data_IF_475387347718
#
_entry.id   IF_475387347718
#
_cell.length_a   1.000
_cell.length_b   1.000
_cell.length_c   1.000
_cell.angle_alpha   90.00
_cell.angle_beta   90.00
_cell.angle_gamma   90.00
#
_symmetry.space_group_name_H-M   'P 1'
#
loop_
_entity.id
_entity.type
_entity.pdbx_description
1 polymer ?
#
# COMPACT_ATOMS: atom_id res chain seq x y z
N UNK A 1 -38.91 33.14 17.82
CA UNK A 1 -38.00 33.32 17.39
C UNK A 1 -36.67 32.52 18.25
N UNK A 2 -36.41 31.11 17.33
CA UNK A 2 -35.66 30.36 17.78
C UNK A 2 -35.74 29.43 16.78
N UNK A 3 -34.76 29.29 16.31
CA UNK A 3 -34.51 28.50 14.67
C UNK A 3 -34.20 26.95 15.02
N UNK A 4 -35.14 25.98 14.82
CA UNK A 4 -35.11 24.96 15.10
C UNK A 4 -33.96 24.72 13.83
N UNK A 5 -32.60 24.40 14.26
CA UNK A 5 -31.45 24.04 12.95
C UNK A 5 -31.55 22.56 13.23
N UNK A 6 -32.31 21.97 11.94
CA UNK A 6 -32.52 20.56 11.68
C UNK A 6 -31.24 20.53 11.49
N UNK A 7 -30.50 19.70 11.97
CA UNK A 7 -29.09 18.94 11.49
C UNK A 7 -29.09 18.21 10.14
N UNK A 8 -28.63 18.72 9.22
CA UNK A 8 -29.14 18.35 7.81
C UNK A 8 -28.53 16.39 7.65
N UNK A 9 -29.54 16.19 8.03
CA UNK A 9 -29.21 14.57 7.91
C UNK A 9 -28.36 14.22 6.63
N UNK A 10 -27.14 13.48 6.62
CA UNK A 10 -26.30 13.32 5.91
C UNK A 10 -26.73 12.27 5.18
N UNK A 11 -27.12 11.98 4.26
CA UNK A 11 -27.16 10.40 3.21
C UNK A 11 -26.93 9.59 3.89
N UNK A 12 -27.81 8.48 4.36
CA UNK A 12 -27.33 7.19 4.46
C UNK A 12 -26.67 6.22 3.47
N UNK A 13 -25.74 5.50 3.16
CA UNK A 13 -25.70 5.06 1.54
C UNK A 13 -25.19 3.64 1.52
N UNK A 14 -25.97 2.79 1.41
CA UNK A 14 -25.92 1.66 0.98
C UNK A 14 -25.01 1.00 0.20
N UNK A 15 -23.81 -0.05 0.71
CA UNK A 15 -22.65 -0.33 0.00
C UNK A 15 -22.98 0.03 -1.52
N UNK A 16 -23.97 -0.46 -2.27
CA UNK A 16 -24.59 -0.83 -3.76
C UNK A 16 -23.97 1.03 -3.97
N UNK A 17 -24.89 2.18 -3.64
CA UNK A 17 -24.87 3.20 -3.93
C UNK A 17 -23.44 3.76 -3.71
N UNK A 18 -22.49 2.82 -2.84
CA UNK A 18 -20.72 3.28 -2.86
C UNK A 18 -20.58 3.43 -3.64
N UNK A 19 -21.19 1.64 -4.14
CA UNK A 19 -20.27 1.30 -5.45
C UNK A 19 -20.52 1.90 -6.81
N UNK A 20 -22.00 2.56 -6.95
CA UNK A 20 -22.36 2.89 -8.22
C UNK A 20 -21.59 4.73 -8.31
N UNK A 21 -21.46 5.49 -7.19
CA UNK A 21 -20.41 6.69 -6.98
C UNK A 21 -19.29 6.40 -7.14
N UNK A 22 -18.58 5.53 -6.58
CA UNK A 22 -17.33 5.21 -6.56
C UNK A 22 -16.93 4.83 -8.02
N UNK A 23 -17.48 4.27 -8.94
CA UNK A 23 -17.67 3.45 -10.43
C UNK A 23 -17.68 4.84 -11.28
N UNK A 24 -18.82 5.71 -10.96
CA UNK A 24 -18.72 7.22 -11.38
C UNK A 24 -17.88 8.35 -12.15
N UNK A 25 -17.10 8.14 -10.59
CA UNK A 25 -15.98 8.79 -9.87
C UNK A 25 -14.31 8.34 -10.81
N UNK A 26 -14.43 7.31 -10.42
CA UNK A 26 -13.23 6.26 -11.26
C UNK A 26 -13.49 6.48 -13.03
N UNK A 27 -14.62 6.38 -13.44
CA UNK A 27 -14.80 6.65 -14.98
C UNK A 27 -14.68 8.26 -15.03
N UNK A 28 -15.18 8.97 -14.61
CA UNK A 28 -15.15 10.89 -14.97
C UNK A 28 -13.31 11.07 -14.70
N UNK A 29 -12.60 10.81 -13.46
CA UNK A 29 -11.52 10.60 -12.97
C UNK A 29 -10.33 10.01 -14.37
N UNK A 30 -10.81 8.78 -14.56
CA UNK A 30 -9.64 8.16 -15.75
C UNK A 30 -9.70 8.37 -16.88
N UNK A 31 -10.71 8.96 -17.73
CA UNK A 31 -11.70 8.68 -18.66
C UNK A 31 -11.81 7.19 -19.16
N UNK A 32 -12.05 6.08 -18.74
CA UNK A 32 -11.97 4.84 -19.39
C UNK A 32 -13.51 4.71 -19.35
N UNK A 33 -13.55 3.48 -20.16
CA UNK A 33 -15.05 2.92 -20.49
C UNK A 33 -15.50 2.43 -19.30
N UNK A 34 -17.40 2.29 -18.84
CA UNK A 34 -17.16 1.70 -18.06
C UNK A 34 -17.45 0.24 -17.39
N UNK A 35 -17.23 -0.61 -18.79
CA UNK A 35 -16.97 -1.80 -18.85
C UNK A 35 -15.37 -1.90 -18.33
N UNK A 36 -14.89 -1.75 -18.14
CA UNK A 36 -13.65 -1.88 -17.93
C UNK A 36 -13.35 -0.98 -16.32
N UNK A 37 -14.23 -0.51 -15.95
CA UNK A 37 -14.24 -0.39 -14.16
C UNK A 37 -15.08 -1.80 -13.24
N UNK A 38 -14.83 -2.80 -13.05
CA UNK A 38 -15.01 -3.74 -12.66
C UNK A 38 -14.33 -3.61 -10.62
N UNK A 39 -14.84 -3.98 -9.69
CA UNK A 39 -14.88 -4.02 -8.35
C UNK A 39 -13.09 -4.22 -8.47
N UNK A 40 -12.56 -5.55 -8.84
CA UNK A 40 -11.40 -5.89 -8.61
C UNK A 40 -9.95 -5.44 -9.49
N UNK A 41 -10.63 -4.70 -10.61
CA UNK A 41 -9.51 -3.78 -11.28
C UNK A 41 -9.13 -2.74 -10.39
N UNK A 42 -7.69 -2.93 -10.95
CA UNK A 42 -6.56 -2.32 -10.28
C UNK A 42 -6.78 -0.97 -10.67
N UNK A 43 -7.07 0.08 -9.93
CA UNK A 43 -6.98 1.36 -10.47
C UNK A 43 -5.36 1.63 -11.25
N UNK A 44 -4.25 1.52 -10.83
CA UNK A 44 -2.83 1.70 -11.59
C UNK A 44 -2.57 0.40 -12.47
N UNK A 45 -2.71 -0.50 -12.50
CA UNK A 45 -2.34 -1.60 -13.36
C UNK A 45 -3.29 -1.48 -14.53
N UNK A 46 -4.49 -1.40 -14.19
CA UNK A 46 -6.17 -1.89 -14.79
C UNK A 46 -6.55 -0.82 -15.71
N UNK A 47 -7.09 0.34 -14.90
CA UNK A 47 -7.48 1.48 -15.29
C UNK A 47 -6.15 2.88 -15.70
N UNK A 48 -5.44 2.18 -15.35
CA UNK A 48 -3.90 2.99 -15.82
C UNK A 48 -3.66 4.49 -15.01
N UNK A 49 -4.51 4.59 -14.33
CA UNK A 49 -4.30 5.64 -13.31
C UNK A 49 -2.93 6.01 -12.77
N UNK A 50 -2.28 7.35 -12.74
CA UNK A 50 -1.49 7.90 -12.57
C UNK A 50 -1.40 8.79 -11.29
N UNK A 51 -0.34 8.86 -10.90
CA UNK A 51 -0.29 10.13 -9.87
C UNK A 51 -1.18 11.13 -9.42
N UNK A 52 -2.04 12.17 -10.40
CA UNK A 52 -2.32 12.86 -10.44
C UNK A 52 -3.90 12.68 -10.43
N UNK A 53 -4.23 12.00 -10.87
CA UNK A 53 -5.11 11.10 -10.89
C UNK A 53 -5.85 11.01 -9.63
N UNK A 54 -5.41 10.10 -8.71
CA UNK A 54 -5.40 9.96 -7.53
C UNK A 54 -5.79 11.26 -6.43
N UNK A 55 -5.21 12.77 -6.80
CA UNK A 55 -5.96 14.05 -6.21
C UNK A 55 -7.46 13.94 -6.72
N UNK A 56 -7.77 13.72 -8.43
CA UNK A 56 -9.28 14.15 -8.42
C UNK A 56 -9.77 13.17 -7.83
N UNK A 57 -9.68 12.02 -7.57
CA UNK A 57 -10.39 10.96 -7.32
C UNK A 57 -10.51 10.97 -6.07
N UNK A 58 -9.30 11.21 -5.05
CA UNK A 58 -9.52 12.03 -3.36
C UNK A 58 -9.92 13.06 -3.17
N UNK A 59 -10.77 14.08 -4.01
CA UNK A 59 -11.26 15.26 -4.09
C UNK A 59 -12.98 14.88 -4.62
N UNK A 60 -13.16 14.55 -5.51
CA UNK A 60 -14.38 13.77 -5.45
C UNK A 60 -15.02 12.56 -4.15
N UNK A 61 -13.91 12.14 -4.06
CA UNK A 61 -14.90 10.70 -3.04
C UNK A 61 -14.87 12.35 -1.49
N UNK A 62 -13.84 12.78 -1.19
CA UNK A 62 -14.73 14.29 -0.67
C UNK A 62 -15.68 15.14 -0.45
N UNK A 63 -15.84 15.58 -1.56
CA UNK A 63 -16.89 16.10 -1.90
C UNK A 63 -18.54 14.96 -1.82
N UNK A 64 -18.28 13.88 -2.06
CA UNK A 64 -19.38 13.12 -2.38
C UNK A 64 -19.69 12.32 -0.94
N UNK A 65 -19.04 11.81 -0.04
CA UNK A 65 -18.92 11.44 0.88
C UNK A 65 -18.54 11.85 2.19
N UNK A 66 -17.42 12.96 1.88
CA UNK A 66 -17.07 13.68 3.26
C UNK A 66 -15.81 13.19 3.92
N UNK A 67 -15.26 12.14 2.90
CA UNK A 67 -14.00 10.80 3.19
C UNK A 67 -12.88 11.38 2.70
N UNK A 68 -11.58 11.98 3.45
CA UNK A 68 -10.26 12.37 3.21
C UNK A 68 -9.57 10.29 2.72
N UNK A 69 -9.01 10.81 1.23
CA UNK A 69 -8.50 10.09 1.08
C UNK A 69 -6.82 10.40 1.51
N UNK A 70 -5.81 9.44 1.93
CA UNK A 70 -4.30 9.67 1.86
C UNK A 70 -3.25 9.98 0.44
N UNK A 71 -4.34 10.63 -0.01
CA UNK A 71 -3.59 10.81 -1.90
C UNK A 71 -1.83 10.98 -2.05
N UNK A 72 -1.66 12.02 -0.75
CA UNK A 72 0.17 12.45 -1.13
C UNK A 72 0.71 11.19 -0.17
N UNK A 73 0.32 10.29 0.57
CA UNK A 73 0.70 9.34 0.92
C UNK A 73 1.01 7.91 0.40
N UNK A 74 -0.29 7.50 -0.69
CA UNK A 74 -0.70 6.65 -1.11
C UNK A 74 0.72 7.06 -2.87
N UNK A 75 0.17 8.78 -3.27
CA UNK A 75 1.58 8.74 -4.43
C UNK A 75 2.89 8.66 -3.99
N UNK A 76 3.28 9.09 -2.65
CA UNK A 76 4.43 8.83 -2.54
C UNK A 76 5.06 7.39 -2.37
N UNK A 77 4.11 6.17 -1.88
CA UNK A 77 4.34 5.09 -1.67
C UNK A 77 4.66 4.54 -3.20
N UNK A 78 3.46 4.55 -4.20
CA UNK A 78 3.70 4.70 -5.32
C UNK A 78 4.84 4.77 -6.24
N UNK A 79 5.34 6.26 -5.86
CA UNK A 79 6.87 5.94 -6.56
C UNK A 79 7.93 5.66 -5.72
N UNK A 80 7.76 5.57 -4.50
CA UNK A 80 8.91 5.35 -3.25
C UNK A 80 9.22 4.15 -2.88
N UNK A 81 8.69 3.03 -3.14
CA UNK A 81 8.32 1.84 -2.55
C UNK A 81 9.65 1.34 -2.73
N UNK A 82 10.95 1.44 -3.76
CA UNK A 82 11.65 0.59 -3.45
C UNK A 82 12.72 1.33 -2.94
N UNK A 83 12.94 2.80 -2.44
CA UNK A 83 13.86 3.01 -1.50
C UNK A 83 13.09 2.99 -0.08
N UNK A 84 11.33 3.04 0.39
CA UNK A 84 11.31 2.40 1.40
C UNK A 84 11.53 1.12 2.01
N UNK A 85 11.59 -0.22 1.08
CA UNK A 85 12.14 -1.32 1.43
C UNK A 85 13.39 -1.39 1.49
N UNK A 86 14.67 -0.70 0.63
CA UNK A 86 15.52 -0.42 1.69
C UNK A 86 15.97 0.10 2.73
N UNK A 87 15.18 1.36 2.86
CA UNK A 87 15.54 1.72 4.29
C UNK A 87 14.92 0.82 5.22
N UNK A 88 13.76 0.30 5.21
CA UNK A 88 13.12 -0.93 5.75
C UNK A 88 13.87 -1.69 6.30
N UNK A 89 14.66 -2.35 5.43
CA UNK A 89 15.86 -3.38 5.57
C UNK A 89 17.06 -2.88 5.74
N UNK A 90 17.62 -1.64 5.96
CA UNK A 90 18.64 -1.65 6.36
C UNK A 90 18.43 -1.70 8.25
N UNK A 91 17.15 -0.50 8.60
CA UNK A 91 17.00 -0.99 10.15
C UNK A 91 16.62 -2.32 10.42
N UNK A 92 16.20 -3.45 9.97
CA UNK A 92 16.59 -4.33 10.62
C UNK A 92 17.85 -5.01 10.52
N UNK A 93 19.01 -4.94 9.48
CA UNK A 93 19.89 -5.35 9.73
C UNK A 93 20.70 -4.22 11.24
N UNK A 94 20.79 -3.06 10.84
CA UNK A 94 20.95 -2.72 12.07
C UNK A 94 20.82 -3.26 13.05
N UNK A 95 19.66 -3.11 13.71
CA UNK A 95 18.96 -3.83 14.98
C UNK A 95 19.35 -5.15 14.95
N UNK A 96 19.14 -5.89 14.09
CA UNK A 96 19.48 -7.48 14.54
C UNK A 96 21.24 -7.64 14.51
N UNK A 97 21.89 -6.99 13.98
CA UNK A 97 23.15 -7.41 13.83
C UNK A 97 24.39 -6.30 14.09
N UNK A 98 23.28 -5.59 14.55
CA UNK A 98 24.03 -3.99 15.28
C UNK A 98 25.11 -3.11 13.58
N UNK A 99 25.02 -3.74 12.82
CA UNK A 99 25.58 -2.91 11.65
C UNK A 99 24.75 -1.58 10.99
N UNK A 100 25.66 -0.64 10.83
CA UNK A 100 25.04 0.47 9.80
C UNK A 100 25.82 -0.13 8.68
N UNK A 101 25.12 0.58 7.83
CA UNK A 101 25.84 -0.45 6.01
C UNK A 101 25.31 0.95 5.42
N UNK A 102 26.24 1.61 4.99
CA UNK A 102 26.36 3.13 4.07
C UNK A 102 25.55 2.92 2.42
N UNK A 103 25.72 3.91 2.15
CA UNK A 103 24.08 3.50 0.57
C UNK A 103 25.65 3.50 -0.31
N UNK A 104 26.67 3.55 -0.05
CA UNK A 104 27.85 3.14 -0.97
C UNK A 104 28.34 1.77 -1.10
N UNK A 105 28.18 1.05 0.01
CA UNK A 105 28.26 -0.40 0.42
C UNK A 105 27.39 -1.08 0.17
N UNK A 106 26.31 -0.28 0.34
CA UNK A 106 24.81 -0.89 -0.46
C UNK A 106 24.42 -1.09 -1.95
N UNK A 107 25.17 -0.13 -2.91
CA UNK A 107 25.44 -0.49 -4.11
C UNK A 107 26.30 -1.67 -4.68
N UNK A 108 27.00 -1.50 -3.57
CA UNK A 108 27.99 -3.21 -4.05
C UNK A 108 27.55 -4.19 -3.79
N UNK A 109 26.32 -4.58 -2.69
CA UNK A 109 25.64 -5.70 -2.55
C UNK A 109 24.17 -5.55 -3.73
N UNK A 110 23.96 -4.86 -5.18
CA UNK A 110 23.21 -4.78 -5.78
C UNK A 110 23.30 -5.42 -7.13
N UNK A 111 22.51 -6.31 -7.70
CA UNK A 111 21.29 -6.75 -7.42
C UNK A 111 21.66 -8.24 -6.63
N UNK A 112 20.82 -8.02 -5.17
CA UNK A 112 21.12 -9.04 -4.55
C UNK A 112 19.97 -9.50 -3.90
N UNK A 113 18.96 -10.79 -3.52
CA UNK A 113 18.60 -11.34 -2.59
C UNK A 113 18.83 -11.44 -0.90
N UNK A 114 18.03 -11.09 -0.21
CA UNK A 114 18.20 -10.62 1.08
C UNK A 114 19.19 -12.04 1.54
N UNK A 115 19.04 -13.28 1.25
CA UNK A 115 20.19 -14.34 1.24
C UNK A 115 21.73 -13.91 1.12
N UNK A 116 21.78 -13.37 0.05
CA UNK A 116 23.40 -13.25 -0.36
C UNK A 116 23.80 -11.46 0.06
N UNK A 117 22.75 -10.56 0.38
CA UNK A 117 23.15 -9.38 1.69
C UNK A 117 23.87 -10.16 2.54
N UNK A 118 23.49 -11.24 2.95
CA UNK A 118 23.71 -11.44 4.42
C UNK A 118 25.09 -12.67 4.21
N UNK A 119 24.85 -13.21 3.06
CA UNK A 119 25.72 -14.22 3.21
C UNK A 119 27.50 -13.14 3.21
N UNK A 120 27.58 -11.84 2.48
CA UNK A 120 28.34 -10.63 1.99
C UNK A 120 28.66 -10.43 3.45
N UNK A 121 27.67 -10.24 4.23
CA UNK A 121 27.39 -9.73 5.50
C UNK A 121 28.52 -10.31 6.29
N UNK A 122 28.17 -11.66 5.94
CA UNK A 122 28.90 -12.84 6.96
C UNK A 122 30.19 -12.54 6.70
N UNK A 123 30.97 -13.10 5.26
CA UNK A 123 31.96 -12.75 4.55
C UNK A 123 32.87 -11.67 5.09
N UNK A 124 32.37 -10.59 4.62
CA UNK A 124 33.45 -9.21 4.83
C UNK A 124 33.51 -8.71 5.99
N UNK A 125 32.53 -8.67 7.08
CA UNK A 125 32.48 -8.11 8.37
C UNK A 125 32.00 -9.00 9.72
N UNK A 126 32.04 -10.74 9.02
CA UNK A 126 32.04 -11.17 10.18
C UNK A 126 31.13 -11.76 11.01
N UNK A 127 29.71 -11.44 10.55
CA UNK A 127 28.76 -11.70 10.79
C UNK A 127 28.43 -12.76 11.23
N UNK A 128 27.77 -13.13 12.48
CA UNK A 128 26.87 -14.10 12.74
C UNK A 128 26.01 -14.22 12.14
N UNK A 129 25.53 -15.24 10.72
CA UNK A 129 24.27 -14.86 10.46
C UNK A 129 24.33 -16.15 10.51
N UNK A 130 22.82 -16.93 11.04
CA UNK A 130 21.92 -18.34 11.32
C UNK A 130 21.54 -18.78 9.61
N UNK A 131 21.26 -20.09 9.91
CA UNK A 131 20.91 -20.59 8.09
C UNK A 131 19.05 -19.86 8.31
N UNK A 132 18.47 -19.50 9.36
CA UNK A 132 17.50 -18.94 9.37
C UNK A 132 17.26 -17.63 8.89
N UNK A 133 18.23 -16.82 9.39
CA UNK A 133 17.74 -15.48 9.18
C UNK A 133 17.72 -14.86 7.91
N UNK A 134 17.97 -14.91 6.79
CA UNK A 134 17.30 -14.73 5.71
C UNK A 134 15.65 -14.27 5.34
N UNK A 135 15.50 -15.57 6.11
CA UNK A 135 13.56 -15.84 5.97
C UNK A 135 12.90 -15.19 6.87
N UNK A 136 13.78 -15.00 8.00
CA UNK A 136 13.47 -14.40 9.66
C UNK A 136 13.57 -12.53 8.81
N UNK A 137 14.44 -12.21 8.27
CA UNK A 137 14.51 -11.16 7.59
C UNK A 137 13.66 -10.43 6.69
N UNK A 138 13.95 -11.36 5.86
CA UNK A 138 12.38 -11.22 4.93
C UNK A 138 10.87 -10.78 5.60
N UNK A 139 11.03 -12.06 6.23
CA UNK A 139 9.20 -11.44 7.06
C UNK A 139 8.96 -10.49 7.63
N UNK A 140 10.41 -10.08 8.58
CA UNK A 140 10.31 -9.08 9.43
C UNK A 140 10.09 -7.84 8.27
N UNK A 141 10.60 -7.59 7.42
CA UNK A 141 10.45 -7.25 6.30
C UNK A 141 9.28 -6.71 5.78
N UNK A 142 8.90 -7.65 5.31
CA UNK A 142 7.42 -7.52 5.01
C UNK A 142 5.76 -7.59 5.72
N UNK A 143 6.39 -7.64 6.79
CA UNK A 143 5.60 -7.15 8.31
C UNK A 143 5.66 -5.82 8.42
N UNK A 144 7.10 -5.47 8.10
CA UNK A 144 6.73 -3.72 8.17
C UNK A 144 6.16 -2.90 7.50
N UNK A 145 6.55 -3.48 5.97
CA UNK A 145 5.75 -2.83 5.18
C UNK A 145 4.28 -2.95 5.19
N UNK A 146 4.10 -4.30 5.44
CA UNK A 146 2.53 -4.56 5.30
C UNK A 146 1.87 -3.76 6.60
N UNK A 147 2.28 -3.35 7.72
CA UNK A 147 1.53 -2.35 8.29
C UNK A 147 1.77 -1.07 8.33
N UNK A 148 2.73 -0.70 6.84
CA UNK A 148 2.72 0.78 6.38
C UNK A 148 1.50 0.33 5.21
N UNK A 149 1.62 -0.27 4.63
CA UNK A 149 0.01 -0.56 3.74
C UNK A 149 -1.48 -0.12 4.52
N UNK A 150 -1.08 -1.15 5.86
CA UNK A 150 -2.33 -0.80 6.24
C UNK A 150 -2.63 -0.03 6.82
N UNK A 151 -1.78 1.25 7.06
CA UNK A 151 -2.09 2.45 7.67
C UNK A 151 -3.13 3.33 6.15
N UNK A 152 -3.39 2.90 5.15
CA UNK A 152 -3.89 3.42 4.18
C UNK A 152 -5.06 2.22 4.26
N UNK A 153 -5.52 1.93 5.07
CA UNK A 153 -6.80 0.76 4.96
C UNK A 153 -6.56 -0.02 3.55
N UNK A 154 -5.52 -0.37 3.13
CA UNK A 154 -4.97 -1.52 2.14
C UNK A 154 -4.78 -2.80 2.91
N UNK A 155 -5.22 -3.90 3.05
CA UNK A 155 -4.89 -5.43 3.80
C UNK A 155 -4.20 -6.05 2.73
N UNK A 156 -2.64 -6.67 3.23
CA UNK A 156 -2.12 -7.69 2.24
C UNK A 156 -2.31 -9.29 3.28
N UNK A 157 -2.69 -9.79 2.09
CA UNK A 157 -2.98 -11.23 2.11
C UNK A 157 -1.74 -11.99 2.64
N UNK A 158 -1.84 -12.89 3.69
CA UNK A 158 -1.16 -13.89 4.29
C UNK A 158 -0.32 -14.81 2.46
N UNK A 159 -1.32 -14.79 1.83
CA UNK A 159 -0.51 -15.29 0.24
C UNK A 159 0.36 -13.97 -0.25
N UNK A 160 0.06 -13.19 -0.47
CA UNK A 160 0.86 -11.97 -0.55
C UNK A 160 2.08 -11.37 0.06
N UNK A 161 1.83 -11.76 1.29
CA UNK A 161 2.84 -11.92 2.30
C UNK A 161 4.14 -12.95 2.29
N UNK A 162 3.77 -14.03 1.92
CA UNK A 162 4.16 -15.43 1.29
C UNK A 162 5.29 -15.36 -0.01
N UNK A 163 3.95 -14.73 -0.96
CA UNK A 163 5.16 -14.33 -2.12
C UNK A 163 6.06 -13.14 -2.28
N UNK A 164 6.15 -12.01 -1.33
CA UNK A 164 6.83 -10.96 -0.98
C UNK A 164 8.06 -11.59 -0.55
N UNK A 165 7.99 -12.38 0.64
CA UNK A 165 8.63 -12.97 1.56
C UNK A 165 9.81 -13.83 0.25
N UNK A 166 9.55 -14.34 -0.87
CA UNK A 166 9.66 -15.27 -1.78
C UNK A 166 11.04 -14.55 -2.61
N UNK A 167 10.07 -13.97 -3.05
CA UNK A 167 10.78 -12.49 -3.79
C UNK A 167 12.06 -11.44 -3.53
N UNK A 168 12.18 -11.17 -1.93
CA UNK A 168 12.77 -10.60 -1.41
C UNK A 168 14.31 -11.54 -0.79
N UNK A 169 13.71 -12.64 -0.84
CA UNK A 169 14.79 -14.09 -0.85
C UNK A 169 15.47 -14.01 -1.95
N UNK A 170 14.66 -14.09 -3.10
CA UNK A 170 15.59 -13.76 -4.95
C UNK A 170 16.05 -12.42 -5.16
N UNK A 171 15.57 -11.75 -5.03
CA UNK A 171 15.87 -10.45 -5.92
C UNK A 171 15.09 -9.19 -4.52
N UNK A 172 15.42 -8.15 -4.15
CA UNK A 172 15.06 -7.19 -3.75
C UNK A 172 14.87 -5.80 -4.56
N UNK A 173 15.48 -6.14 -6.16
CA UNK A 173 14.97 -5.00 -6.91
C UNK A 173 13.89 -5.56 -7.87
N UNK A 174 13.39 -6.94 -7.49
CA UNK A 174 11.89 -7.66 -8.47
C UNK A 174 10.98 -6.60 -8.37
N UNK A 175 10.48 -6.40 -9.54
CA UNK A 175 9.45 -5.03 -9.86
C UNK A 175 7.95 -6.04 -9.18
N UNK A 176 8.33 -7.29 -8.55
CA UNK A 176 7.30 -7.96 -8.34
C UNK A 176 6.16 -7.30 -6.99
N UNK A 177 6.82 -7.22 -5.98
CA UNK A 177 6.89 -6.50 -4.80
C UNK A 177 5.75 -5.26 -5.01
N UNK A 178 6.03 -4.18 -6.11
CA UNK A 178 5.98 -2.98 -6.52
C UNK A 178 4.50 -3.50 -7.08
N UNK A 179 4.66 -4.67 -7.83
CA UNK A 179 3.35 -4.60 -8.77
C UNK A 179 2.24 -5.72 -8.04
N UNK A 180 2.23 -6.44 -7.06
CA UNK A 180 1.64 -6.80 -6.06
C UNK A 180 0.83 -5.55 -5.30
N UNK A 181 1.61 -4.99 -4.66
CA UNK A 181 1.21 -3.94 -4.17
C UNK A 181 0.06 -2.65 -4.51
N UNK A 182 0.73 -2.30 -6.29
CA UNK A 182 -0.34 -1.58 -7.30
C UNK A 182 -1.21 -2.24 -7.18
N UNK A 183 -1.75 -3.51 -7.37
CA UNK A 183 -2.59 -4.60 -7.53
C UNK A 183 -3.74 -4.53 -6.67
N UNK A 184 -3.85 -3.49 -5.35
CA UNK A 184 -4.54 -3.82 -4.11
C UNK A 184 -5.22 -2.54 -4.21
N UNK A 185 -4.71 -1.51 -4.57
CA UNK A 185 -5.51 -0.30 -5.17
C UNK A 185 -6.80 -0.49 -6.48
N UNK A 186 -7.87 -1.14 -5.29
CA UNK A 186 -8.91 -1.49 -6.84
C UNK A 186 -10.06 -0.81 -6.49
N UNK A 187 -11.54 -0.85 -7.33
CA UNK A 187 -12.80 0.31 -6.94
C UNK A 187 -13.40 -0.48 -5.70
N UNK A 188 -13.04 -1.85 -5.20
CA UNK A 188 -13.89 -2.48 -4.07
C UNK A 188 -12.57 -1.37 -2.63
N UNK A 189 -11.35 -1.41 -2.68
CA UNK A 189 -10.69 -0.75 -1.97
C UNK A 189 -11.40 0.20 -1.78
N UNK A 190 -11.57 1.49 -2.14
CA UNK A 190 -11.99 2.83 -2.20
C UNK A 190 -13.49 2.73 -1.56
N UNK A 191 -14.69 1.43 -2.01
CA UNK A 191 -15.80 1.06 -1.05
C UNK A 191 -15.33 0.86 0.12
N UNK A 192 -14.44 0.30 0.52
CA UNK A 192 -14.13 -0.58 1.47
C UNK A 192 -13.71 0.72 2.81
N UNK A 193 -13.19 1.55 2.18
CA UNK A 193 -12.01 2.57 2.62
C UNK A 193 -13.17 3.94 3.13
N UNK A 194 -14.39 4.10 2.05
CA UNK A 194 -15.56 4.65 2.37
C UNK A 194 -16.43 3.97 4.06
N UNK A 195 -16.96 3.19 3.13
CA UNK A 195 -17.84 2.27 4.26
C UNK A 195 -16.87 2.12 5.93
N UNK A 196 -15.79 2.26 5.83
CA UNK A 196 -14.93 2.30 7.10
C UNK A 196 -15.20 3.69 7.65
N UNK A 197 -14.64 4.60 7.25
CA UNK A 197 -14.97 5.91 7.39
C UNK A 197 -16.06 6.89 7.71
N UNK A 198 -17.00 6.55 6.83
CA UNK A 198 -18.48 6.42 7.21
C UNK A 198 -19.22 5.67 8.47
N UNK A 199 -18.79 4.79 8.56
CA UNK A 199 -19.20 4.03 10.00
C UNK A 199 -18.36 4.66 11.16
N UNK A 200 -17.39 5.14 11.06
CA UNK A 200 -16.26 5.51 12.14
C UNK A 200 -16.97 6.33 12.94
N UNK A 201 -17.35 7.23 12.50
CA UNK A 201 -18.11 8.17 13.48
C UNK A 201 -19.41 8.34 13.82
N UNK A 202 -20.65 7.36 13.38
CA UNK A 202 -21.79 6.89 13.89
C UNK A 202 -22.09 5.41 13.82
N UNK A 203 -22.15 5.32 15.69
CA UNK A 203 -22.51 3.96 15.90
C UNK A 203 -24.15 3.52 15.08
N UNK A 204 -23.82 2.40 13.87
CA UNK A 204 -25.11 2.02 13.19
C UNK A 204 -24.95 1.99 11.44
N UNK A 205 -25.00 0.61 10.95
CA UNK A 205 -24.86 -0.24 9.81
C UNK A 205 -24.18 1.18 8.53
N UNK A 206 -24.20 0.14 7.59
CA UNK A 206 -23.39 0.37 6.37
C UNK A 206 -24.42 1.03 5.91
#
# INVERSE_FOLDING_TARGET
MGEGLRKATAKEWTREEVWEAVKGILIDSLGVDEQEVVPEASLVRDLGAESIDFLDIGFRLQQTFGVSLPTSEIQERIMIWRNRLFSELLGILEARYGIVISPEEMRSFNPLGIQTVLENLAEERGVGVAEGDPVEVARDLTERLAKEVQTLGLEVSEEDKKAIVDSMLADLTSRDIVERILRMFTGEFLVRFIATNLGGDRGGAL
#
